data_IF_533758152525
#
_entry.id   IF_533758152525
#
_cell.length_a   1.000
_cell.length_b   1.000
_cell.length_c   1.000
_cell.angle_alpha   90.00
_cell.angle_beta   90.00
_cell.angle_gamma   90.00
#
_symmetry.space_group_name_H-M   'P 1'
#
loop_
_entity.id
_entity.type
_entity.pdbx_description
1 polymer ?
#
# COMPACT_ATOMS: atom_id res chain seq x y z
N UNK A 1 14.26 9.03 -11.17
CA UNK A 1 13.53 8.00 -10.71
C UNK A 1 14.48 6.80 -9.71
N UNK A 2 13.73 6.80 -8.34
CA UNK A 2 14.66 5.79 -7.72
C UNK A 2 14.74 4.53 -8.54
N UNK A 3 16.08 4.19 -8.35
CA UNK A 3 15.99 2.63 -8.97
C UNK A 3 16.51 1.82 -8.09
N UNK A 4 15.05 1.63 -7.62
CA UNK A 4 15.38 0.14 -6.33
C UNK A 4 14.10 -0.97 -6.60
N UNK A 5 14.43 -2.14 -7.69
CA UNK A 5 13.40 -3.21 -7.65
C UNK A 5 13.44 -3.68 -6.54
N UNK A 6 14.35 -4.20 -5.97
CA UNK A 6 14.60 -5.35 -5.20
C UNK A 6 13.63 -5.19 -4.22
N UNK A 7 12.78 -4.51 -3.76
CA UNK A 7 11.84 -4.55 -2.47
C UNK A 7 10.05 -4.40 -3.08
N UNK A 8 10.36 -3.94 -4.82
CA UNK A 8 9.00 -4.13 -5.48
C UNK A 8 7.71 -4.66 -4.84
N UNK A 9 8.36 -6.47 -4.59
CA UNK A 9 7.40 -7.21 -4.34
C UNK A 9 6.65 -8.40 -5.64
N UNK A 10 6.38 -7.76 -6.70
CA UNK A 10 5.84 -8.82 -7.72
C UNK A 10 6.16 -10.37 -7.89
N UNK A 11 5.69 -11.39 -7.42
CA UNK A 11 6.15 -12.79 -7.22
C UNK A 11 6.95 -13.45 -8.72
N UNK A 12 8.30 -13.75 -8.54
CA UNK A 12 9.16 -14.49 -9.50
C UNK A 12 9.39 -13.34 -10.69
N UNK A 13 8.76 -12.05 -9.99
CA UNK A 13 9.12 -10.90 -11.17
C UNK A 13 10.55 -10.37 -10.54
N UNK A 14 10.43 -9.43 -9.67
CA UNK A 14 11.20 -9.18 -8.48
C UNK A 14 12.14 -9.57 -7.35
N UNK A 15 11.03 -10.72 -6.80
CA UNK A 15 11.57 -11.60 -6.17
C UNK A 15 11.54 -12.78 -6.18
N UNK A 16 12.19 -13.90 -5.34
CA UNK A 16 10.85 -15.26 -4.79
C UNK A 16 10.47 -14.88 -3.50
N UNK A 17 9.37 -16.00 -3.38
CA UNK A 17 8.53 -15.96 -2.09
C UNK A 17 8.74 -15.78 -0.74
N UNK A 18 8.42 -14.74 0.02
CA UNK A 18 8.99 -15.06 1.18
C UNK A 18 8.44 -16.36 2.11
N UNK A 19 9.45 -17.62 2.65
CA UNK A 19 8.72 -18.91 2.69
C UNK A 19 8.28 -18.40 3.97
N UNK A 20 7.00 -19.39 4.74
CA UNK A 20 6.78 -19.27 6.16
C UNK A 20 8.13 -19.59 6.75
N UNK A 21 8.20 -18.82 8.04
CA UNK A 21 9.06 -18.94 8.96
C UNK A 21 10.00 -17.67 9.06
N UNK A 22 9.94 -17.51 7.44
CA UNK A 22 11.21 -16.67 7.05
C UNK A 22 10.66 -14.85 7.40
N UNK A 23 11.83 -14.09 7.11
CA UNK A 23 11.26 -12.63 7.35
C UNK A 23 12.33 -11.78 5.67
N UNK A 24 11.40 -11.30 5.25
CA UNK A 24 12.49 -9.70 4.55
C UNK A 24 12.13 -8.62 4.76
N UNK A 25 13.18 -7.47 4.79
CA UNK A 25 12.55 -5.99 5.19
C UNK A 25 12.36 -5.52 3.66
N UNK A 26 11.16 -4.70 3.17
CA UNK A 26 11.22 -3.65 2.35
C UNK A 26 11.17 -2.52 2.95
N UNK A 27 12.21 -1.92 1.64
CA UNK A 27 12.49 -0.54 1.61
C UNK A 27 11.66 0.07 1.06
N UNK A 28 10.82 0.83 1.27
CA UNK A 28 9.96 1.90 0.98
C UNK A 28 10.40 3.00 0.27
N UNK A 29 10.87 3.72 -1.17
CA UNK A 29 11.97 4.72 -1.27
C UNK A 29 10.75 5.60 -1.90
N UNK A 30 9.90 6.72 -1.43
CA UNK A 30 8.94 7.75 -1.47
C UNK A 30 10.13 9.08 -2.42
N UNK A 31 8.99 9.38 -3.43
CA UNK A 31 10.00 10.31 -4.27
C UNK A 31 8.88 11.66 -3.88
N UNK A 32 8.02 11.94 -5.30
CA UNK A 32 7.54 12.98 -5.75
C UNK A 32 5.85 12.79 -5.00
N UNK A 33 5.50 11.17 -4.33
CA UNK A 33 3.86 10.79 -4.12
C UNK A 33 3.90 11.65 -2.63
N UNK A 34 2.26 12.43 -3.05
CA UNK A 34 1.62 13.19 -1.88
C UNK A 34 0.29 12.53 -1.95
N UNK A 35 -0.59 12.12 -1.23
CA UNK A 35 -1.47 11.52 -1.05
C UNK A 35 -1.48 10.44 -0.43
N UNK A 36 -3.00 9.28 -1.20
CA UNK A 36 -3.02 8.11 -0.94
C UNK A 36 -2.50 6.95 -2.07
N UNK A 37 -2.04 5.88 -1.28
CA UNK A 37 -1.41 4.97 -1.92
C UNK A 37 -2.35 3.82 -1.65
N UNK A 38 -1.79 2.24 -2.27
CA UNK A 38 -1.90 1.44 -1.15
C UNK A 38 -0.96 0.47 -1.33
N UNK A 39 -0.98 -0.83 -0.69
CA UNK A 39 0.19 -1.34 -0.93
C UNK A 39 -0.87 -2.91 -0.29
N UNK A 40 -0.15 -4.05 -1.08
CA UNK A 40 -1.20 -5.27 -1.20
C UNK A 40 -0.13 -6.56 -1.46
N UNK A 41 -0.15 -7.68 -0.74
CA UNK A 41 0.31 -8.66 -1.50
C UNK A 41 0.50 -9.08 -2.87
N UNK A 42 1.58 -9.65 -3.18
CA UNK A 42 2.16 -9.60 -4.98
C UNK A 42 2.34 -10.70 -5.06
N UNK A 43 1.69 -12.16 -4.15
CA UNK A 43 1.66 -13.42 -4.75
C UNK A 43 0.40 -14.22 -4.61
N UNK A 44 -0.34 -14.65 -6.01
CA UNK A 44 -1.55 -16.10 -6.46
C UNK A 44 -2.66 -14.64 -6.21
N UNK A 45 -3.39 -14.74 -5.41
CA UNK A 45 -5.01 -14.07 -4.60
C UNK A 45 -4.77 -13.30 -3.53
N UNK A 46 -3.91 -13.86 -2.96
CA UNK A 46 -3.91 -12.81 -1.68
C UNK A 46 -4.16 -11.70 -1.19
N UNK A 47 -3.67 -10.72 -2.39
CA UNK A 47 -4.22 -9.82 -2.15
C UNK A 47 -5.84 -9.32 -1.98
N UNK A 48 -6.63 -10.43 -1.97
CA UNK A 48 -7.59 -10.19 -1.83
C UNK A 48 -8.15 -10.43 -0.26
N UNK A 49 -7.01 -10.50 0.65
CA UNK A 49 -7.46 -10.49 2.14
C UNK A 49 -5.66 -9.86 2.49
N UNK A 50 -4.99 -9.66 1.49
CA UNK A 50 -3.79 -9.14 2.28
C UNK A 50 -3.61 -7.57 1.71
N UNK A 51 -3.81 -6.50 2.05
CA UNK A 51 -4.00 -5.35 1.34
C UNK A 51 -3.97 -3.92 2.47
N UNK A 52 -3.47 -2.88 1.73
CA UNK A 52 -4.14 -1.56 3.14
C UNK A 52 -3.68 -0.33 2.58
N UNK A 53 -4.21 0.86 2.90
CA UNK A 53 -3.62 2.14 2.52
C UNK A 53 -2.33 2.56 3.11
N UNK A 54 -1.69 3.45 2.33
CA UNK A 54 -0.40 3.99 2.04
C UNK A 54 -0.75 5.38 2.69
N UNK A 55 -0.57 5.94 3.45
CA UNK A 55 -1.05 8.13 3.76
C UNK A 55 0.04 8.71 3.59
N UNK A 56 0.58 9.30 2.51
CA UNK A 56 1.67 10.29 2.32
C UNK A 56 1.13 11.90 2.55
N UNK A 57 1.87 12.06 4.02
CA UNK A 57 1.21 13.70 4.50
C UNK A 57 1.85 14.60 3.11
N UNK A 58 1.26 15.96 3.18
CA UNK A 58 2.58 16.85 3.11
C UNK A 58 3.97 17.00 3.78
N UNK A 59 4.91 17.10 2.74
CA UNK A 59 6.32 17.24 3.49
C UNK A 59 6.28 18.04 4.44
N UNK A 60 6.83 18.30 5.26
CA UNK A 60 7.29 19.54 6.88
C UNK A 60 7.69 20.52 6.21
N UNK A 61 6.79 21.41 6.28
CA UNK A 61 6.75 22.46 5.76
C UNK A 61 5.72 23.51 4.88
N UNK A 62 5.93 22.18 4.27
CA UNK A 62 4.53 22.15 2.86
C UNK A 62 2.83 21.96 3.65
N UNK A 63 1.97 22.65 2.73
CA UNK A 63 0.43 22.37 3.16
C UNK A 63 -0.41 21.52 1.94
N UNK A 64 -1.46 21.19 2.55
CA UNK A 64 -2.64 21.16 1.39
C UNK A 64 -2.65 21.88 0.73
N UNK A 65 -3.14 21.65 -0.81
CA UNK A 65 -3.77 23.09 -1.56
C UNK A 65 -4.91 22.95 -1.31
N UNK A 66 -5.89 22.58 0.26
CA UNK A 66 -7.00 23.16 0.76
C UNK A 66 -6.84 22.97 1.64
N UNK A 67 -7.81 23.56 2.57
CA UNK A 67 -7.78 23.81 4.03
C UNK A 67 -7.62 22.34 4.88
N UNK A 68 -7.16 22.09 6.12
CA UNK A 68 -6.60 21.11 6.42
C UNK A 68 -7.94 20.44 6.96
N UNK A 69 -8.03 19.26 6.43
CA UNK A 69 -9.28 18.26 7.04
C UNK A 69 -9.10 18.27 8.69
N UNK A 70 -10.52 18.04 9.18
CA UNK A 70 -11.04 18.38 10.75
C UNK A 70 -10.59 16.56 11.22
N UNK A 71 -10.87 15.74 9.97
CA UNK A 71 -10.66 14.48 10.05
C UNK A 71 -10.07 13.51 8.63
N UNK A 72 -9.10 12.51 8.51
CA UNK A 72 -9.17 11.72 7.09
C UNK A 72 -9.53 10.34 7.41
N UNK A 73 -10.30 9.72 6.80
CA UNK A 73 -10.34 7.99 6.98
C UNK A 73 -10.62 7.30 5.80
N UNK A 74 -9.44 6.58 5.76
CA UNK A 74 -9.37 5.57 4.43
C UNK A 74 -10.55 4.54 4.48
N UNK A 75 -11.55 4.90 2.85
CA UNK A 75 -12.30 3.93 2.47
C UNK A 75 -11.56 3.05 1.71
N UNK A 76 -11.60 1.82 2.37
CA UNK A 76 -11.00 0.52 1.29
C UNK A 76 -11.68 -0.72 0.59
N UNK A 77 -12.36 -0.05 -0.38
CA UNK A 77 -13.47 -1.09 -1.32
C UNK A 77 -12.28 -2.63 -1.87
N UNK A 78 -13.14 -3.59 -0.88
CA UNK A 78 -12.54 -4.68 -1.26
C UNK A 78 -13.61 -6.03 -1.44
N UNK A 79 -13.09 -6.98 -1.29
CA UNK A 79 -14.38 -8.25 -1.00
C UNK A 79 -14.44 -8.16 0.50
N UNK A 80 -15.69 -8.05 0.19
CA UNK A 80 -16.95 -8.27 1.43
C UNK A 80 -17.54 -8.99 0.45
N UNK A 81 -17.86 -10.27 1.74
CA UNK A 81 -19.08 -10.74 1.13
C UNK A 81 -20.43 -9.51 1.42
N UNK A 82 -20.85 -8.90 0.90
CA UNK A 82 -22.56 -8.44 1.06
C UNK A 82 -23.27 -9.45 1.02
N UNK A 83 -23.58 -10.08 1.96
CA UNK A 83 -24.48 -10.75 2.03
C UNK A 83 -25.77 -9.85 2.36
N UNK A 84 -26.71 -9.16 1.37
CA UNK A 84 -27.55 -8.92 2.06
C UNK A 84 -28.58 -10.03 2.23
N UNK A 85 -28.99 -10.88 3.40
CA UNK A 85 -30.14 -11.47 3.96
C UNK A 85 -31.33 -10.65 4.08
N UNK A 86 -32.30 -10.88 2.85
CA UNK A 86 -33.49 -10.77 3.37
C UNK A 86 -34.43 -11.65 3.88
#
# INVERSE_FOLDING_TARGET
>A
MPRYPWTDGPEYITQCPIQPGSKFSQKIILSSEEGTLWWHAHSDWTRATVHGAIIIYPKNGTKYPFHKPNAEVPIILGMSVVTFKY
#
